data_IF_918600528851
#
_entry.id   IF_918600528851
#
_cell.length_a   1.000
_cell.length_b   1.000
_cell.length_c   1.000
_cell.angle_alpha   90.00
_cell.angle_beta   90.00
_cell.angle_gamma   90.00
#
_symmetry.space_group_name_H-M   'P 1'
#
loop_
_entity.id
_entity.type
_entity.pdbx_description
1 polymer ?
#
# COMPACT_ATOMS: atom_id res chain seq x y z
N UNK A 1 -16.10 -2.19 -6.85
CA UNK A 1 -15.99 -2.57 -5.99
C UNK A 1 -14.66 -3.81 -5.23
N UNK A 2 -14.15 -4.29 -6.28
CA UNK A 2 -12.45 -4.89 -5.72
C UNK A 2 -11.82 -3.80 -4.85
N UNK A 3 -11.70 -2.73 -5.65
CA UNK A 3 -10.56 -1.74 -5.29
C UNK A 3 -10.22 -1.29 -3.81
N UNK A 4 -11.73 -1.33 -2.83
CA UNK A 4 -11.35 -0.91 -1.44
C UNK A 4 -11.61 -1.88 -0.81
N UNK A 5 -11.37 -3.21 -0.95
CA UNK A 5 -11.49 -4.30 -0.32
C UNK A 5 -9.61 -4.32 -0.93
N UNK A 6 -9.11 -4.29 -1.91
CA UNK A 6 -7.34 -4.21 -1.58
C UNK A 6 -7.25 -3.12 -1.22
N UNK A 7 -7.64 -2.08 -1.57
CA UNK A 7 -6.51 -1.09 -0.62
C UNK A 7 -6.43 -1.33 0.73
N UNK A 8 -7.21 -1.87 1.90
CA UNK A 8 -7.91 -1.92 3.14
C UNK A 8 -6.57 -3.00 3.32
N UNK A 9 -7.05 -4.31 2.67
CA UNK A 9 -5.65 -5.56 2.54
C UNK A 9 -4.82 -5.08 2.77
N UNK A 10 -4.13 -4.02 1.56
CA UNK A 10 -2.32 -3.37 1.76
C UNK A 10 -2.43 -2.67 2.55
N UNK A 11 -3.24 -1.98 3.15
CA UNK A 11 -2.92 -0.88 4.71
C UNK A 11 -2.50 -1.89 5.92
N UNK A 12 -3.84 -2.81 5.75
CA UNK A 12 -3.55 -4.17 6.93
C UNK A 12 -2.23 -4.76 6.70
N UNK A 13 -1.64 -4.65 5.70
CA UNK A 13 -0.82 -5.43 4.71
C UNK A 13 0.61 -4.45 5.61
N UNK A 14 0.72 -3.25 5.07
CA UNK A 14 1.63 -2.54 5.83
C UNK A 14 1.71 -2.00 7.59
N UNK A 15 0.63 -1.69 8.13
CA UNK A 15 0.25 -2.07 9.52
C UNK A 15 0.87 -3.12 9.94
N UNK A 16 0.43 -4.36 9.49
CA UNK A 16 1.08 -5.41 10.63
C UNK A 16 2.77 -5.33 10.74
N UNK A 17 3.41 -4.19 9.69
CA UNK A 17 4.90 -4.49 9.74
C UNK A 17 5.47 -3.08 10.63
N UNK A 18 4.09 -2.48 11.58
CA UNK A 18 4.75 -1.61 12.63
C UNK A 18 5.68 -1.88 13.87
N UNK A 19 5.27 -3.30 14.36
CA UNK A 19 6.22 -3.96 15.74
C UNK A 19 7.35 -4.93 15.17
N UNK A 20 7.24 -4.61 13.97
CA UNK A 20 8.27 -6.23 13.55
C UNK A 20 9.76 -5.41 13.10
N UNK A 21 10.56 -6.35 13.96
CA UNK A 21 11.79 -5.70 14.25
C UNK A 21 12.72 -6.92 13.09
N UNK A 22 12.10 -7.95 12.79
CA UNK A 22 12.83 -9.07 12.08
C UNK A 22 11.63 -8.94 10.39
N UNK A 23 12.23 -9.06 9.49
CA UNK A 23 11.44 -8.68 8.25
C UNK A 23 12.31 -7.97 7.14
N UNK A 24 11.59 -7.90 5.98
CA UNK A 24 12.60 -6.96 4.87
C UNK A 24 12.25 -5.24 4.99
N UNK A 25 11.38 -5.09 5.64
CA UNK A 25 11.54 -3.28 6.14
C UNK A 25 10.46 -3.17 7.53
N UNK A 26 10.39 -2.59 8.22
CA UNK A 26 9.51 -2.03 9.41
C UNK A 26 8.44 -0.97 8.82
N UNK A 27 7.10 -0.38 9.12
CA UNK A 27 6.36 1.09 9.12
C UNK A 27 6.42 1.60 10.50
N UNK A 28 6.05 2.38 10.15
CA UNK A 28 5.14 3.52 11.30
C UNK A 28 3.83 3.48 11.18
N UNK A 29 3.35 2.54 10.83
CA UNK A 29 1.59 2.23 10.36
C UNK A 29 1.70 2.52 9.10
N UNK A 30 0.21 2.86 8.23
CA UNK A 30 -0.27 3.03 7.54
C UNK A 30 -1.57 3.67 7.30
N UNK A 31 -1.89 4.72 6.54
CA UNK A 31 -3.26 5.70 7.00
C UNK A 31 -3.94 5.71 5.53
N UNK A 32 -5.29 5.11 5.07
CA UNK A 32 -6.15 5.01 4.44
C UNK A 32 -6.54 6.05 4.40
N UNK A 33 -6.72 7.18 2.92
CA UNK A 33 -7.48 7.98 2.91
C UNK A 33 -8.08 7.84 1.42
N UNK A 34 -9.37 8.70 1.18
CA UNK A 34 -10.14 8.51 -0.48
C UNK A 34 -10.52 10.30 -0.67
N UNK A 35 -10.59 10.23 -1.78
CA UNK A 35 -11.30 11.28 -2.52
C UNK A 35 -12.01 11.27 -3.14
N UNK A 36 -13.21 12.18 -3.58
CA UNK A 36 -14.37 12.08 -4.00
C UNK A 36 -13.83 12.98 -5.75
N UNK A 37 -13.63 12.27 -6.91
CA UNK A 37 -13.62 12.38 -7.64
C UNK A 37 -14.93 13.04 -8.60
N UNK A 38 -14.72 14.49 -9.70
CA UNK A 38 -15.77 14.58 -10.12
C UNK A 38 -16.67 13.92 -11.09
N UNK A 39 -16.24 12.89 -10.94
CA UNK A 39 -16.99 11.61 -12.05
C UNK A 39 -17.64 10.93 -11.17
N UNK A 40 -17.48 11.20 -9.95
CA UNK A 40 -18.31 10.25 -9.25
C UNK A 40 -17.72 9.39 -8.53
N UNK A 41 -16.37 8.44 -8.87
CA UNK A 41 -15.96 7.39 -8.48
C UNK A 41 -14.63 8.09 -7.46
N UNK A 42 -14.32 6.97 -6.40
CA UNK A 42 -13.52 7.68 -5.35
C UNK A 42 -11.89 7.25 -5.78
N UNK A 43 -10.63 8.14 -5.80
CA UNK A 43 -9.35 7.71 -5.36
C UNK A 43 -9.02 7.25 -3.97
N UNK A 44 -8.03 6.44 -4.16
CA UNK A 44 -8.03 5.59 -2.43
C UNK A 44 -6.39 6.02 -2.36
N UNK A 45 -5.80 6.41 -1.57
CA UNK A 45 -4.58 6.66 -1.24
C UNK A 45 -3.74 6.04 0.41
N UNK A 46 -2.74 5.18 0.25
CA UNK A 46 -2.44 4.79 1.19
C UNK A 46 -1.07 5.19 1.15
N UNK A 47 -1.07 6.07 2.53
CA UNK A 47 0.75 6.12 3.12
C UNK A 47 1.35 5.92 4.31
N UNK A 48 2.29 5.79 3.92
CA UNK A 48 3.03 5.24 5.38
C UNK A 48 4.26 5.64 5.24
N UNK A 49 5.54 5.34 6.14
CA UNK A 49 6.90 5.49 7.01
C UNK A 49 7.46 4.12 6.48
N UNK A 50 8.12 3.92 5.88
CA UNK A 50 8.97 2.78 5.81
C UNK A 50 10.42 2.56 5.93
N UNK A 51 11.12 2.31 6.49
CA UNK A 51 12.46 1.88 6.98
C UNK A 51 13.05 0.62 6.43
N UNK A 52 13.35 0.21 5.64
CA UNK A 52 14.42 -1.06 4.52
C UNK A 52 16.13 -1.93 4.96
N UNK A 53 15.25 -2.80 5.26
CA UNK A 53 16.39 -3.69 6.46
C UNK A 53 17.27 -3.93 4.52
N UNK A 54 18.63 -4.20 5.17
CA UNK A 54 18.98 -4.20 6.64
C UNK A 54 19.46 -2.72 7.14
N UNK A 55 19.17 -2.85 8.23
CA UNK A 55 18.76 -1.69 8.95
C UNK A 55 19.86 -0.68 9.12
N UNK A 56 21.23 -1.01 9.08
CA UNK A 56 22.38 -0.73 9.45
C UNK A 56 22.42 0.02 8.34
N UNK A 57 22.17 0.27 7.49
CA UNK A 57 22.44 1.04 6.39
C UNK A 57 21.50 2.28 6.54
N UNK A 58 20.80 2.18 7.29
CA UNK A 58 20.12 3.64 8.17
C UNK A 58 19.22 3.96 6.76
N UNK A 59 18.33 3.92 5.57
CA UNK A 59 17.39 4.08 4.47
C UNK A 59 16.44 3.58 5.00
N UNK A 60 15.46 5.17 4.43
CA UNK A 60 14.04 5.32 4.75
C UNK A 60 13.46 6.28 3.64
N UNK A 61 11.96 5.69 3.54
CA UNK A 61 11.29 6.19 2.64
C UNK A 61 9.96 6.85 3.20
N UNK A 62 9.05 7.98 2.59
CA UNK A 62 7.83 7.90 1.92
C UNK A 62 7.21 6.86 1.39
N UNK A 63 6.93 6.48 1.36
CA UNK A 63 5.60 5.75 0.56
C UNK A 63 4.45 6.13 0.19
N UNK A 64 3.56 6.57 -0.93
CA UNK A 64 2.64 6.93 -1.13
C UNK A 64 1.76 5.66 -2.46
N UNK A 65 0.65 5.01 -1.87
CA UNK A 65 0.08 3.90 -3.26
C UNK A 65 -0.91 5.03 -3.36
N UNK A 66 -1.51 4.98 -4.85
CA UNK A 66 -2.54 5.83 -5.27
C UNK A 66 -3.07 5.20 -6.50
N UNK A 67 -4.46 4.85 -6.39
CA UNK A 67 -5.63 3.94 -6.45
C UNK A 67 -6.58 5.04 -7.53
N UNK A 68 -6.06 5.12 -8.79
CA UNK A 68 -6.96 6.25 -9.23
C UNK A 68 -7.91 5.28 -10.87
N UNK A 69 -9.22 6.04 -10.68
CA UNK A 69 -10.18 5.09 -11.79
C UNK A 69 -9.86 5.74 -12.88
N UNK A 70 -9.19 4.67 -14.01
CA UNK A 70 -8.76 4.98 -15.26
C UNK A 70 -10.43 5.22 -16.33
N UNK A 71 -10.85 6.31 -16.57
CA UNK A 71 -11.99 6.56 -17.58
C UNK A 71 -13.18 6.22 -16.96
N UNK A 72 -14.14 5.47 -18.37
CA UNK A 72 -15.19 5.04 -17.54
C UNK A 72 -15.36 3.65 -17.36
N UNK A 73 -14.28 3.00 -17.31
CA UNK A 73 -14.50 1.38 -17.17
C UNK A 73 -14.29 1.27 -15.59
N UNK A 74 -14.60 -0.07 -15.03
CA UNK A 74 -13.90 -0.44 -13.37
C UNK A 74 -12.74 -0.64 -13.20
N UNK A 75 -11.46 0.10 -13.88
CA UNK A 75 -10.41 -0.25 -13.94
C UNK A 75 -9.78 0.68 -13.01
N UNK A 76 -8.75 0.44 -12.29
CA UNK A 76 -7.65 1.46 -11.45
C UNK A 76 -6.47 1.16 -11.82
N UNK A 77 -5.82 2.25 -12.50
CA UNK A 77 -4.12 2.60 -12.30
C UNK A 77 -4.00 2.19 -11.05
N UNK A 78 -2.76 1.65 -10.72
CA UNK A 78 -1.88 2.09 -9.14
C UNK A 78 -0.60 2.73 -9.61
N UNK A 79 -0.64 4.11 -8.81
CA UNK A 79 0.55 4.90 -8.96
C UNK A 79 1.23 4.45 -7.23
N UNK A 80 2.64 4.24 -7.53
CA UNK A 80 3.66 3.96 -6.56
C UNK A 80 4.70 5.31 -6.58
N UNK A 81 4.78 5.84 -5.31
CA UNK A 81 5.10 7.03 -5.04
C UNK A 81 6.05 6.47 -3.80
N UNK A 82 7.44 6.73 -4.30
CA UNK A 82 8.43 6.79 -3.05
C UNK A 82 9.33 7.64 -2.90
N UNK A 83 9.53 8.39 -2.39
CA UNK A 83 10.49 9.34 -1.90
C UNK A 83 11.83 9.00 -0.39
N UNK A 84 12.98 9.02 -0.51
CA UNK A 84 14.11 8.74 0.25
C UNK A 84 14.11 10.14 1.30
N UNK A 85 14.18 9.90 2.12
CA UNK A 85 14.16 10.50 3.43
C UNK A 85 15.48 10.35 4.39
N UNK A 86 15.70 9.01 4.36
CA UNK A 86 17.26 8.84 4.75
C UNK A 86 18.12 7.67 3.84
N UNK A 87 19.59 7.27 4.24
CA UNK A 87 20.48 6.53 4.00
C UNK A 87 21.02 6.67 2.41
N UNK A 88 22.01 6.20 1.96
CA UNK A 88 22.63 6.44 0.65
C UNK A 88 21.93 6.37 -0.95
N UNK A 89 21.90 6.82 -1.69
CA UNK A 89 21.35 6.90 -3.04
C UNK A 89 21.53 5.31 -3.64
N UNK A 90 22.33 4.88 -3.64
CA UNK A 90 22.76 3.55 -4.27
C UNK A 90 22.13 2.48 -3.31
N UNK A 91 22.47 2.64 -1.94
CA UNK A 91 21.19 1.66 -1.47
C UNK A 91 19.67 1.72 -1.23
N UNK A 92 18.98 2.95 -0.97
CA UNK A 92 18.24 3.00 -1.52
C UNK A 92 17.46 2.53 -2.65
N UNK A 93 18.18 2.72 -3.88
CA UNK A 93 17.57 2.40 -5.28
C UNK A 93 18.08 0.36 -5.14
N UNK A 94 18.69 -0.04 -4.51
CA UNK A 94 19.01 -1.32 -4.79
C UNK A 94 17.62 -2.00 -3.27
N UNK A 95 17.61 -1.47 -2.38
CA UNK A 95 16.71 -2.06 -1.21
C UNK A 95 15.09 -2.06 -1.94
N UNK A 96 14.97 -1.06 -2.75
CA UNK A 96 14.31 -0.85 -3.15
C UNK A 96 13.19 -2.04 -4.08
N UNK A 97 14.19 -2.43 -4.97
CA UNK A 97 13.68 -3.71 -5.59
C UNK A 97 12.93 -4.87 -4.40
N UNK A 98 13.74 -5.50 -3.69
CA UNK A 98 13.41 -6.21 -3.11
C UNK A 98 11.85 -5.56 -2.15
N UNK A 99 11.98 -4.41 -1.85
CA UNK A 99 10.71 -3.93 -1.36
C UNK A 99 9.18 -3.87 -2.38
N UNK A 100 9.56 -3.66 -3.81
CA UNK A 100 8.89 -4.32 -4.56
C UNK A 100 8.23 -5.58 -4.99
N UNK A 101 9.17 -6.49 -4.86
CA UNK A 101 8.91 -7.44 -4.59
C UNK A 101 8.10 -8.11 -4.09
N UNK A 102 8.14 -7.68 -2.67
CA UNK A 102 7.46 -8.04 -1.71
C UNK A 102 5.98 -7.33 -1.89
N UNK A 103 5.63 -6.11 -2.37
CA UNK A 103 4.04 -5.51 -2.86
C UNK A 103 3.80 -6.42 -3.72
N UNK A 104 4.44 -6.73 -5.14
CA UNK A 104 4.54 -7.50 -5.96
C UNK A 104 3.66 -8.64 -5.61
N UNK A 105 4.16 -9.81 -4.35
CA UNK A 105 3.83 -10.99 -3.99
C UNK A 105 2.52 -10.46 -3.16
N UNK A 106 2.17 -9.58 -2.38
CA UNK A 106 0.94 -9.30 -2.25
C UNK A 106 -0.25 -8.91 -3.08
N UNK A 107 0.05 -8.30 -4.02
CA UNK A 107 -0.82 -7.97 -5.48
C UNK A 107 -1.14 -9.78 -6.02
N UNK A 108 -0.29 -10.53 -5.90
CA UNK A 108 -0.44 -12.05 -6.47
C UNK A 108 -1.36 -12.54 -5.39
N UNK A 109 -1.02 -12.76 -4.14
CA UNK A 109 -2.09 -13.35 -2.85
C UNK A 109 -3.64 -12.67 -3.21
N UNK A 110 -3.52 -11.53 -3.41
CA UNK A 110 -4.83 -10.76 -3.72
C UNK A 110 -5.70 -11.47 -4.42
N UNK A 111 -5.40 -11.71 -5.84
CA UNK A 111 -5.75 -12.69 -6.74
C UNK A 111 -6.66 -14.17 -6.07
N UNK A 112 -5.72 -14.81 -5.11
CA UNK A 112 -5.77 -15.91 -4.85
C UNK A 112 -6.88 -15.87 -3.23
N UNK A 113 -7.25 -14.67 -3.05
CA UNK A 113 -7.82 -14.36 -1.90
C UNK A 113 -9.53 -14.54 -2.39
N UNK A 114 -10.62 -15.69 -1.52
CA UNK A 114 -11.78 -15.96 -1.82
C UNK A 114 -12.90 -14.59 -1.78
N UNK A 115 -13.85 -14.82 -2.80
CA UNK A 115 -14.93 -13.43 -2.74
C UNK A 115 -15.06 -12.93 -1.87
N UNK A 116 -15.83 -14.18 -0.41
CA UNK A 116 -15.78 -13.79 0.93
C UNK A 116 -15.15 -12.88 1.26
N UNK A 117 -13.68 -13.13 1.47
CA UNK A 117 -12.89 -12.50 2.08
C UNK A 117 -12.63 -11.35 1.56
N UNK A 118 -12.40 -10.84 0.22
CA UNK A 118 -12.55 -9.80 -0.49
C UNK A 118 -13.48 -9.03 0.48
N UNK A 119 -15.08 -9.21 -0.02
CA UNK A 119 -16.21 -8.62 0.93
C UNK A 119 -16.32 -8.22 1.98
N UNK A 120 -15.28 -8.74 3.37
CA UNK A 120 -14.70 -8.61 4.36
C UNK A 120 -14.03 -7.77 4.34
N UNK A 121 -12.76 -7.48 3.38
CA UNK A 121 -12.06 -6.86 3.59
C UNK A 121 -12.97 -4.93 2.82
N UNK A 122 -13.57 -5.35 1.90
CA UNK A 122 -14.53 -4.01 1.83
C UNK A 122 -14.83 -3.26 2.84
N UNK A 123 -16.03 -4.73 3.53
CA UNK A 123 -16.94 -4.13 4.66
C UNK A 123 -15.91 -3.05 5.72
N UNK A 124 -15.19 -3.53 5.54
CA UNK A 124 -14.03 -2.69 6.25
C UNK A 124 -13.15 -1.74 5.86
N UNK A 125 -13.01 -1.45 4.93
CA UNK A 125 -13.04 -0.43 4.61
C UNK A 125 -13.72 1.01 4.14
N UNK A 126 -15.15 0.39 4.10
CA UNK A 126 -16.23 1.08 4.26
C UNK A 126 -16.27 1.65 5.65
N UNK A 127 -16.03 0.67 6.75
CA UNK A 127 -16.19 1.12 8.27
C UNK A 127 -14.87 2.36 8.56
N UNK A 128 -13.42 2.02 8.15
CA UNK A 128 -11.98 2.49 8.28
C UNK A 128 -12.48 4.06 7.40
N UNK A 129 -13.26 4.57 6.41
CA UNK A 129 -13.89 5.34 5.47
C UNK A 129 -15.15 6.36 6.18
N UNK A 130 -15.42 5.73 7.13
CA UNK A 130 -16.94 5.89 7.37
C UNK A 130 -17.66 6.26 5.90
N UNK A 131 -17.99 5.33 5.06
CA UNK A 131 -18.40 5.65 3.62
C UNK A 131 -19.58 4.95 3.96
#
# INVERSE_FOLDING_TARGET
YEVLGLVTFLTEYFSSYQDVSLGNFYTNGATLKYEKLPSGKNKYIVETEVWLAPFDLGVSQKFSMILEPLGQYNFYTINLHMKRTSGESNDWKRLNRRFLDGLRKQFLIWRTVSSEIKKDYEKQGKEVLKL
#
